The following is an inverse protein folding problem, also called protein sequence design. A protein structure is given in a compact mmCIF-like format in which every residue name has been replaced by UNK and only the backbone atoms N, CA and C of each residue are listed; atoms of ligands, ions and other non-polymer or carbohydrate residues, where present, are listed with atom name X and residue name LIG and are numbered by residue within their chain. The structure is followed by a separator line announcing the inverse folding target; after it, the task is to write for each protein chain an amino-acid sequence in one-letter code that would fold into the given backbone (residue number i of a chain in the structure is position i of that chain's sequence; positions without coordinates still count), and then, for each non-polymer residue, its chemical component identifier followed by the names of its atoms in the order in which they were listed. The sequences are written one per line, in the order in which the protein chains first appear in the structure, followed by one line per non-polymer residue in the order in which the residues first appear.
data_IF_436175550867
#
_entry.id   IF_436175550867
#
_cell.length_a   1.000
_cell.length_b   1.000
_cell.length_c   1.000
_cell.angle_alpha   90.00
_cell.angle_beta   90.00
_cell.angle_gamma   90.00
#
_symmetry.space_group_name_H-M   'P 1'
#
loop_
_entity.id
_entity.type
_entity.pdbx_description
1 polymer ?
#
# COMPACT_ATOMS: atom_id res chain seq x y z
N UNK A 1 -1.19 -13.61 -5.84
CA UNK A 1 -0.88 -12.92 -4.25
C UNK A 1 0.28 -12.21 -3.97
N UNK A 2 0.91 -10.90 -4.73
CA UNK A 2 2.21 -11.38 -4.24
C UNK A 2 2.19 -9.89 -3.42
N UNK A 3 3.26 -10.51 -2.53
CA UNK A 3 3.76 -9.34 -0.77
C UNK A 3 4.45 -8.47 -2.10
N UNK A 4 4.54 -7.03 -1.28
CA UNK A 4 5.41 -5.94 -1.72
C UNK A 4 6.83 -6.53 -1.01
N UNK A 5 7.72 -6.10 -1.89
CA UNK A 5 8.96 -6.17 -1.05
C UNK A 5 9.25 -4.81 0.00
N UNK A 6 10.08 -5.38 0.91
CA UNK A 6 10.59 -4.12 2.09
C UNK A 6 11.05 -3.02 1.72
N UNK A 7 11.19 -2.78 0.36
CA UNK A 7 11.17 -1.24 -0.21
C UNK A 7 10.12 -0.60 -0.18
N UNK A 8 9.34 -1.20 -0.73
CA UNK A 8 7.86 -1.00 -1.17
C UNK A 8 7.03 -0.94 -0.26
N UNK A 9 6.95 -1.71 1.06
CA UNK A 9 6.11 -1.77 2.26
C UNK A 9 7.07 -0.53 2.91
N UNK A 10 8.10 -0.40 3.14
CA UNK A 10 8.56 0.49 3.62
C UNK A 10 7.79 2.15 3.16
N UNK A 11 7.90 2.16 1.71
CA UNK A 11 6.90 3.60 1.02
C UNK A 11 5.77 3.36 1.83
N UNK A 12 5.05 2.48 1.91
CA UNK A 12 3.57 2.46 2.64
C UNK A 12 3.61 3.39 3.38
N UNK A 13 3.93 1.98 4.49
CA UNK A 13 4.68 2.77 6.33
C UNK A 13 4.81 4.35 6.17
N UNK A 14 5.82 4.95 5.39
CA UNK A 14 6.13 6.29 5.36
C UNK A 14 5.31 6.83 4.86
N UNK A 15 4.64 6.92 4.05
CA UNK A 15 3.24 7.58 3.42
C UNK A 15 2.41 7.71 4.50
N UNK A 16 2.07 6.37 4.63
CA UNK A 16 0.91 6.58 6.33
C UNK A 16 1.49 7.42 7.06
N UNK A 17 2.42 7.32 8.05
CA UNK A 17 3.12 8.27 8.72
C UNK A 17 2.65 9.74 8.55
N UNK A 18 2.95 10.15 6.80
CA UNK A 18 3.51 11.41 7.12
C UNK A 18 1.22 11.81 6.76
N UNK A 19 0.62 10.56 6.55
CA UNK A 19 -1.19 11.14 6.78
C UNK A 19 -1.55 11.13 7.98
N UNK A 20 -0.70 10.27 9.14
CA UNK A 20 -1.12 10.92 10.31
C UNK A 20 -0.72 12.09 10.78
N UNK A 21 0.44 12.18 10.65
CA UNK A 21 0.93 13.48 10.97
C UNK A 21 0.17 14.77 10.80
N UNK A 22 -0.96 14.96 9.36
CA UNK A 22 -1.58 16.10 8.99
C UNK A 22 -3.25 15.19 9.71
N UNK A 23 -3.43 14.41 10.81
CA UNK A 23 -4.89 13.96 11.25
C UNK A 23 -5.17 13.52 10.57
N UNK A 24 -4.71 12.41 9.54
CA UNK A 24 -5.47 11.86 8.64
C UNK A 24 -5.40 10.27 9.09
N UNK A 25 -6.15 9.57 9.67
CA UNK A 25 -6.31 8.24 10.24
C UNK A 25 -6.66 7.23 9.25
N UNK A 26 -5.20 6.21 8.72
CA UNK A 26 -5.48 5.51 7.95
C UNK A 26 -6.16 4.14 7.85
N UNK A 27 -7.52 4.57 7.27
CA UNK A 27 -8.35 3.75 7.16
C UNK A 27 -7.87 2.22 6.03
N UNK A 28 -8.50 1.14 6.21
CA UNK A 28 -7.92 -0.35 5.87
C UNK A 28 -8.30 0.44 4.25
N UNK A 29 -9.26 0.73 4.05
CA UNK A 29 -9.06 1.11 2.13
C UNK A 29 -8.39 2.45 1.96
N UNK A 30 -7.46 3.24 2.72
CA UNK A 30 -5.93 3.98 2.45
C UNK A 30 -4.96 2.93 2.54
N UNK A 31 -4.77 2.27 3.44
CA UNK A 31 -3.69 1.21 3.27
C UNK A 31 -3.74 0.61 2.13
N UNK A 32 -4.70 -0.45 1.95
CA UNK A 32 -5.06 -0.72 0.14
C UNK A 32 -4.48 0.06 -0.89
N UNK A 33 -5.59 0.85 -1.08
CA UNK A 33 -5.11 1.98 -1.77
C UNK A 33 -3.75 2.72 -2.42
N UNK A 34 -3.06 2.71 -1.35
CA UNK A 34 -1.67 3.13 -1.04
C UNK A 34 -0.81 2.20 -1.67
N UNK A 35 -1.02 0.52 -1.13
CA UNK A 35 -0.13 -0.29 -1.79
C UNK A 35 -0.38 -0.50 -3.19
N UNK A 36 -1.51 -0.26 -3.90
CA UNK A 36 -1.53 -0.66 -5.18
C UNK A 36 -1.17 0.53 -5.65
N UNK A 37 -1.21 2.13 -5.31
CA UNK A 37 -0.80 2.70 -5.85
C UNK A 37 1.05 2.48 -6.49
N UNK A 38 1.63 2.49 -5.29
CA UNK A 38 3.20 2.09 -5.23
C UNK A 38 3.11 1.18 -6.52
N UNK A 39 2.21 -0.34 -6.38
CA UNK A 39 2.36 -1.42 -7.00
C UNK A 39 1.95 -0.95 -8.81
N UNK A 40 1.36 -0.03 -8.87
CA UNK A 40 0.69 0.82 -10.71
C UNK A 40 1.90 1.60 -10.82
N UNK A 41 2.36 2.44 -10.06
CA UNK A 41 3.48 3.15 -10.43
C UNK A 41 4.81 2.89 -10.87
N UNK A 42 5.47 1.73 -9.88
CA UNK A 42 6.84 0.96 -10.42
C UNK A 42 6.36 -0.14 -11.73
N UNK A 43 5.11 -0.08 -12.04
CA UNK A 43 4.75 -1.12 -12.92
C UNK A 43 4.59 0.30 -14.36
N UNK A 44 4.61 1.37 -14.24
CA UNK A 44 4.15 2.11 -15.12
C UNK A 44 5.49 2.58 -15.49
N UNK A 45 6.69 2.83 -14.24
CA UNK A 45 8.14 2.87 -14.61
C UNK A 45 8.75 1.47 -15.16
N UNK A 46 8.87 0.39 -14.55
CA UNK A 46 9.59 -0.43 -15.05
C UNK A 46 9.20 -0.92 -16.58
N UNK A 47 8.18 -0.40 -17.32
CA UNK A 47 7.64 -0.72 -18.67
C UNK A 47 6.94 -0.04 -19.16
N UNK A 48 6.80 0.88 -20.47
CA UNK A 48 6.28 1.58 -21.20
C UNK A 48 5.38 0.60 -21.80
N UNK A 49 5.91 -0.34 -22.23
CA UNK A 49 5.51 -1.46 -23.00
C UNK A 49 4.28 -2.39 -22.41
N UNK A 50 3.99 -2.39 -20.61
CA UNK A 50 3.34 -3.18 -20.41
C UNK A 50 1.76 -2.38 -20.19
N UNK A 51 1.75 -1.49 -20.95
CA UNK A 51 0.21 -1.18 -21.00
C UNK A 51 -1.00 -1.99 -21.17
N UNK A 52 -0.18 -3.18 -21.94
CA UNK A 52 -1.36 -4.01 -21.95
C UNK A 52 -1.96 -5.31 -21.13
N UNK A 53 -1.02 -5.02 -19.63
CA UNK A 53 -1.41 -5.94 -18.41
C UNK A 53 -1.58 -4.90 -17.25
N UNK A 54 -2.40 -5.28 -16.93
CA UNK A 54 -2.88 -4.74 -15.65
C UNK A 54 -1.37 -4.55 -14.74
N UNK A 55 -1.96 -3.25 -13.71
CA UNK A 55 -0.51 -3.09 -12.63
C UNK A 55 -1.15 -4.40 -11.77
N UNK A 56 -0.30 -4.98 -11.32
CA UNK A 56 -0.41 -5.91 -9.74
C UNK A 56 -0.79 -5.18 -8.28
N UNK A 57 -2.11 -6.04 -8.46
CA UNK A 57 -2.74 -5.56 -6.91
C UNK A 57 -1.72 -6.33 -5.51
N UNK A 58 -2.39 -5.61 -4.07
CA UNK A 58 -1.26 -6.00 -3.21
C UNK A 58 -2.04 -7.11 -3.21
N UNK A 59 -2.43 -8.54 -2.08
CA UNK A 59 -2.86 -9.49 -2.33
C UNK A 59 -4.04 -9.18 -0.92
N UNK A 60 -5.29 -9.94 -0.73
CA UNK A 60 -6.26 -9.62 0.03
C UNK A 60 -5.52 -9.89 1.71
N UNK A 61 -4.80 -10.73 1.75
CA UNK A 61 -4.38 -10.72 2.98
C UNK A 61 -3.40 -9.89 3.67
N UNK A 62 -2.19 -8.76 2.25
CA UNK A 62 -1.58 -7.81 2.61
C UNK A 62 -1.95 -7.04 3.53
N UNK A 63 -2.81 -6.40 3.17
CA UNK A 63 -3.64 -5.27 4.19
C UNK A 63 -3.69 -5.56 5.89
N UNK A 64 -4.13 -7.19 6.40
CA UNK A 64 -4.33 -7.05 7.26
C UNK A 64 -2.75 -7.60 7.96
N UNK A 65 -1.84 -8.46 7.49
CA UNK A 65 -0.29 -8.50 7.64
C UNK A 65 -0.04 -7.70 7.86
N UNK A 66 -0.19 -6.51 6.94
CA UNK A 66 0.86 -5.17 7.08
C UNK A 66 0.44 -4.76 8.44
N UNK A 67 -1.12 -4.23 8.47
CA UNK A 67 -1.72 -3.82 10.48
C UNK A 67 -1.50 -4.73 11.33
N UNK A 68 -0.91 -5.89 11.55
CA UNK A 68 -0.71 -6.59 12.73
C UNK A 68 0.85 -6.06 12.68
N UNK A 69 1.75 -6.08 11.79
CA UNK A 69 3.23 -5.64 11.55
C UNK A 69 3.30 -4.02 12.31
N UNK A 70 2.37 -3.29 12.14
CA UNK A 70 2.78 -1.91 12.16
C UNK A 70 1.06 -1.46 13.13
N UNK A 71 1.03 -1.66 14.37
CA UNK A 71 -0.04 -1.54 15.06
C UNK A 71 -0.35 -0.02 15.46
N UNK A 72 0.58 0.99 15.40
CA UNK A 72 0.42 2.20 15.38
C UNK A 72 -0.61 3.03 14.42
N UNK A 73 -1.21 1.84 13.48
CA UNK A 73 -2.01 2.25 12.45
C UNK A 73 -3.21 1.89 12.72
N UNK A 74 -3.83 2.41 13.98
CA UNK A 74 -5.31 1.90 14.33
C UNK A 74 -6.21 2.10 13.11
N UNK A 75 -6.53 0.90 12.84
CA UNK A 75 -7.90 1.18 11.84
C UNK A 75 -9.07 1.17 12.84
N UNK A 76 -10.00 2.35 12.40
CA UNK A 76 -11.31 2.59 13.44
C UNK A 76 -12.43 1.88 12.14
N UNK A 77 -12.92 0.58 12.70
CA UNK A 77 -14.10 0.01 12.48
C UNK A 77 -14.82 1.33 11.71
N UNK A 78 -15.12 0.99 10.26
CA UNK A 78 -16.32 1.78 9.81
C UNK A 78 -17.69 1.07 10.51
#
# INVERSE_FOLDING_TARGET
NKWLSEAKELAVYLYLKRLDSIGMSARLLIVTSCGNAILKHNHELDSPISSNNPPPTVGPIWTPCFLEQYPEFHIHKQ
#
